data_IF_919330595564
#
_entry.id   IF_919330595564
#
_cell.length_a   1.000
_cell.length_b   1.000
_cell.length_c   1.000
_cell.angle_alpha   90.00
_cell.angle_beta   90.00
_cell.angle_gamma   90.00
#
_symmetry.space_group_name_H-M   'P 1'
#
loop_
_entity.id
_entity.type
_entity.pdbx_description
1 polymer ?
#
# COMPACT_ATOMS: atom_id res chain seq x y z
N UNK A 1 4.67 -18.85 -0.28
CA UNK A 1 3.44 -19.59 -0.64
C UNK A 1 2.48 -19.87 0.84
N UNK A 2 3.30 -20.07 1.84
CA UNK A 2 3.00 -20.50 3.50
C UNK A 2 1.65 -18.95 3.78
N UNK A 3 2.58 -18.21 3.95
CA UNK A 3 1.80 -16.78 4.49
C UNK A 3 0.81 -16.79 3.60
N UNK A 4 0.88 -16.36 1.99
CA UNK A 4 -0.20 -16.50 1.25
C UNK A 4 -1.26 -17.28 1.69
N UNK A 5 -0.90 -18.83 1.38
CA UNK A 5 -2.62 -19.66 2.12
C UNK A 5 -3.12 -19.35 3.50
N UNK A 6 -2.01 -18.85 4.56
CA UNK A 6 -2.75 -19.30 5.75
C UNK A 6 -3.82 -17.27 5.74
N UNK A 7 -3.91 -16.80 4.78
CA UNK A 7 -4.68 -15.11 4.61
C UNK A 7 -5.48 -15.74 3.62
N UNK A 8 -5.50 -16.78 2.76
CA UNK A 8 -6.94 -17.05 2.12
C UNK A 8 -7.87 -18.36 2.85
N UNK A 9 -7.14 -19.06 3.98
CA UNK A 9 -7.72 -20.01 5.11
C UNK A 9 -8.07 -19.09 5.78
N UNK A 10 -7.95 -18.15 6.43
CA UNK A 10 -8.75 -16.78 6.95
C UNK A 10 -9.98 -16.72 6.57
N UNK A 11 -9.94 -16.64 5.22
CA UNK A 11 -11.29 -15.53 4.23
C UNK A 11 -12.38 -17.17 3.96
N UNK A 12 -11.81 -18.19 4.25
CA UNK A 12 -12.76 -19.40 4.09
C UNK A 12 -13.41 -19.42 5.67
N UNK A 13 -12.98 -19.06 6.57
CA UNK A 13 -13.75 -19.18 7.88
C UNK A 13 -14.18 -17.33 7.98
N UNK A 14 -14.17 -16.68 7.67
CA UNK A 14 -14.93 -15.39 7.24
C UNK A 14 -15.81 -15.94 6.63
N UNK A 15 -15.94 -16.50 5.90
CA UNK A 15 -17.09 -16.73 4.92
C UNK A 15 -18.24 -17.52 5.63
N UNK A 16 -17.74 -18.88 6.33
CA UNK A 16 -18.68 -19.38 6.81
C UNK A 16 -19.18 -19.29 8.47
N UNK A 17 -18.23 -18.18 9.04
CA UNK A 17 -18.96 -17.35 10.34
C UNK A 17 -19.21 -15.65 10.09
N UNK A 18 -19.67 -15.37 8.82
CA UNK A 18 -20.38 -14.31 8.36
C UNK A 18 -19.36 -13.13 9.05
N UNK A 19 -17.86 -13.38 9.27
CA UNK A 19 -17.59 -12.20 10.19
C UNK A 19 -16.15 -11.44 8.41
N UNK A 20 -15.87 -10.52 9.52
CA UNK A 20 -14.74 -9.92 8.25
C UNK A 20 -13.49 -10.89 8.20
N UNK A 21 -13.06 -11.13 7.49
CA UNK A 21 -11.43 -11.40 7.44
C UNK A 21 -10.22 -10.25 8.19
N UNK A 22 -10.64 -9.77 8.72
CA UNK A 22 -9.46 -8.95 9.46
C UNK A 22 -8.67 -9.38 10.12
N UNK A 23 -7.48 -9.34 9.31
CA UNK A 23 -6.11 -9.96 9.99
C UNK A 23 -5.69 -8.10 9.84
N UNK A 24 -4.04 -7.69 10.58
CA UNK A 24 -4.04 -6.49 9.93
C UNK A 24 -3.33 -7.07 8.89
N UNK A 25 -3.56 -6.49 7.42
CA UNK A 25 -3.02 -6.92 6.30
C UNK A 25 -2.27 -5.89 6.18
N UNK A 26 -1.33 -5.09 7.17
CA UNK A 26 -0.07 -4.49 7.68
C UNK A 26 0.93 -5.54 7.55
N UNK A 27 0.91 -6.15 8.97
CA UNK A 27 1.80 -7.08 9.00
C UNK A 27 2.09 -8.13 8.13
N UNK A 28 1.12 -8.65 7.63
CA UNK A 28 1.51 -10.03 6.33
C UNK A 28 2.49 -9.28 5.52
N UNK A 29 1.83 -7.87 4.67
CA UNK A 29 2.96 -7.63 4.23
C UNK A 29 4.08 -7.19 4.38
N UNK A 30 4.52 -6.51 5.83
CA UNK A 30 5.60 -6.59 6.14
C UNK A 30 7.14 -7.89 6.02
N UNK A 31 5.82 -9.16 6.43
CA UNK A 31 6.52 -10.46 6.65
C UNK A 31 6.54 -10.89 4.64
N UNK A 32 5.90 -10.73 3.82
CA UNK A 32 5.88 -10.92 2.40
C UNK A 32 6.84 -10.18 2.03
N UNK A 33 6.76 -8.89 2.23
CA UNK A 33 8.56 -7.93 1.79
C UNK A 33 9.25 -8.58 2.08
N UNK A 34 9.69 -8.55 3.74
CA UNK A 34 10.75 -9.35 3.98
C UNK A 34 11.35 -10.60 3.80
N UNK A 35 10.57 -11.61 3.22
CA UNK A 35 10.91 -12.58 2.32
C UNK A 35 11.44 -12.84 0.95
N UNK A 36 10.69 -12.06 0.82
CA UNK A 36 10.65 -11.28 -1.09
C UNK A 36 12.37 -10.62 -1.27
N UNK A 37 12.08 -9.79 -0.26
CA UNK A 37 13.76 -8.96 -0.57
C UNK A 37 14.81 -9.59 0.06
N UNK A 38 14.74 -10.36 1.53
CA UNK A 38 15.80 -10.75 2.41
C UNK A 38 16.09 -9.53 3.28
N UNK A 39 14.92 -8.69 3.19
CA UNK A 39 15.80 -7.57 4.36
C UNK A 39 14.81 -7.72 4.95
N UNK A 40 15.15 -7.85 6.72
CA UNK A 40 14.85 -8.37 7.82
C UNK A 40 13.86 -6.96 8.12
N UNK A 41 12.85 -7.28 8.88
CA UNK A 41 11.71 -6.50 9.63
C UNK A 41 12.63 -5.74 10.73
N UNK A 42 12.25 -4.82 11.34
CA UNK A 42 12.65 -4.19 12.70
C UNK A 42 12.05 -5.21 13.79
N UNK A 43 10.73 -5.39 13.99
CA UNK A 43 10.43 -6.55 14.96
C UNK A 43 9.77 -5.61 15.80
N UNK A 44 9.50 -4.45 15.74
CA UNK A 44 8.67 -3.35 16.62
C UNK A 44 7.38 -2.86 16.07
N UNK A 45 6.78 -2.74 17.05
CA UNK A 45 5.36 -2.37 17.00
C UNK A 45 5.33 -0.84 17.52
N UNK A 46 5.61 0.26 16.02
CA UNK A 46 5.53 1.43 16.93
C UNK A 46 5.86 2.48 15.25
N UNK A 47 6.61 3.39 15.80
CA UNK A 47 6.64 4.86 14.74
C UNK A 47 8.18 4.48 14.65
N UNK A 48 8.61 4.17 13.16
CA UNK A 48 9.61 3.97 12.36
C UNK A 48 10.09 3.41 11.37
N UNK A 49 10.67 2.87 10.56
CA UNK A 49 10.82 2.29 9.35
C UNK A 49 10.21 0.93 9.44
N UNK A 50 9.50 0.60 8.55
CA UNK A 50 9.31 -1.38 8.79
C UNK A 50 10.59 -2.19 8.73
N UNK A 51 11.41 -2.17 7.78
CA UNK A 51 12.79 -2.66 7.23
C UNK A 51 13.65 -2.28 7.90
N UNK A 52 14.34 -3.04 8.32
CA UNK A 52 16.23 -2.69 8.57
C UNK A 52 17.10 -1.44 7.76
N UNK A 53 16.67 -1.83 6.54
CA UNK A 53 17.58 -0.90 5.81
C UNK A 53 16.63 0.62 5.57
N UNK A 54 16.09 1.04 6.16
CA UNK A 54 15.07 2.54 6.27
C UNK A 54 13.98 2.07 5.36
N UNK A 55 13.71 1.20 4.72
CA UNK A 55 12.42 1.15 3.89
C UNK A 55 11.29 1.01 4.65
N UNK A 56 10.09 1.66 3.61
CA UNK A 56 8.64 1.74 4.15
C UNK A 56 7.61 0.70 3.53
N UNK A 57 6.90 0.02 4.17
CA UNK A 57 5.92 -1.16 3.25
C UNK A 57 4.48 -0.71 3.62
N UNK A 58 3.29 0.01 2.76
CA UNK A 58 1.81 -0.06 2.73
C UNK A 58 1.38 -1.49 2.06
N UNK A 59 0.63 -1.42 2.53
CA UNK A 59 -0.40 -2.23 2.18
C UNK A 59 -1.59 -1.51 1.68
N UNK A 60 -2.92 -2.45 1.14
CA UNK A 60 -4.20 -2.31 0.87
C UNK A 60 -4.76 -3.23 0.52
N UNK A 61 -6.02 -3.34 1.51
CA UNK A 61 -6.63 -4.98 0.91
C UNK A 61 -8.28 -4.62 0.86
N UNK A 62 -8.46 -4.92 -0.62
CA UNK A 62 -9.78 -4.16 -1.09
C UNK A 62 -10.93 -4.91 -0.37
N UNK A 63 -11.27 -5.94 0.09
CA UNK A 63 -12.39 -6.85 0.67
C UNK A 63 -12.53 -6.08 2.07
N UNK A 64 -11.60 -6.27 2.70
CA UNK A 64 -11.66 -5.44 4.53
C UNK A 64 -12.12 -3.51 4.29
N UNK A 65 -11.71 -3.17 3.08
CA UNK A 65 -11.68 -1.91 3.13
C UNK A 65 -13.57 -1.47 2.95
N UNK A 66 -14.43 -3.00 2.58
CA UNK A 66 -16.08 -2.54 2.58
C UNK A 66 -16.63 -2.28 3.22
N UNK A 67 -16.78 -0.56 4.18
CA UNK A 67 -17.90 -0.39 5.26
C UNK A 67 -19.39 -0.80 4.68
N UNK A 68 -20.53 -0.76 5.24
CA UNK A 68 -21.78 -1.26 4.85
C UNK A 68 -22.08 0.10 4.43
N UNK A 69 -21.68 1.63 4.31
CA UNK A 69 -22.39 2.72 3.79
C UNK A 69 -20.97 3.28 3.23
N UNK A 70 -20.62 3.72 1.90
CA UNK A 70 -19.73 4.63 1.60
C UNK A 70 -18.54 3.99 1.67
N UNK A 71 -18.07 2.55 1.30
CA UNK A 71 -16.68 2.22 1.40
C UNK A 71 -15.73 2.97 1.00
N UNK A 72 -14.81 2.99 1.98
CA UNK A 72 -13.60 3.74 1.91
C UNK A 72 -12.70 2.81 0.82
N UNK A 73 -12.60 4.07 -0.40
CA UNK A 73 -11.82 3.15 -0.91
C UNK A 73 -10.55 2.55 -0.66
N UNK A 74 -10.22 1.38 -1.27
CA UNK A 74 -8.59 1.17 -0.55
C UNK A 74 -7.61 1.86 -0.77
N UNK A 75 -6.68 2.45 -0.24
CA UNK A 75 -5.63 3.16 0.01
C UNK A 75 -3.99 2.64 0.07
N UNK A 76 -2.98 2.89 0.17
CA UNK A 76 -1.74 3.25 0.70
C UNK A 76 -1.81 4.64 1.43
N UNK A 77 -1.52 4.74 2.68
CA UNK A 77 -1.53 5.74 3.87
C UNK A 77 -0.87 5.86 4.04
N UNK A 78 0.36 7.09 3.97
CA UNK A 78 1.58 8.05 4.60
C UNK A 78 0.99 8.71 5.28
N UNK A 79 0.68 8.52 6.52
CA UNK A 79 0.25 9.55 7.78
C UNK A 79 1.90 10.27 8.48
N UNK A 80 1.59 11.39 7.95
CA UNK A 80 2.91 12.52 9.00
C UNK A 80 2.12 13.06 9.94
N UNK A 81 2.34 12.38 11.29
CA UNK A 81 1.85 13.22 12.59
C UNK A 81 3.09 14.46 12.78
N UNK A 82 4.42 14.76 12.11
CA UNK A 82 5.42 15.94 12.30
C UNK A 82 5.38 15.95 10.67
N UNK A 83 6.31 17.29 11.22
CA UNK A 83 7.38 17.89 10.10
C UNK A 83 8.44 16.76 9.54
N UNK A 84 8.96 16.62 10.26
CA UNK A 84 10.07 15.62 9.90
C UNK A 84 9.65 14.23 9.28
N UNK A 85 8.86 13.76 10.47
CA UNK A 85 7.37 12.32 9.53
C UNK A 85 7.40 12.84 8.28
N UNK A 86 6.90 13.84 8.02
CA UNK A 86 6.42 14.18 6.68
C UNK A 86 7.67 14.36 5.03
N UNK A 87 8.65 14.90 5.94
CA UNK A 87 10.16 15.10 5.12
C UNK A 87 10.65 13.58 4.79
N UNK A 88 10.68 12.86 5.86
CA UNK A 88 11.17 11.51 5.63
C UNK A 88 10.60 10.38 4.25
N UNK A 89 9.63 10.75 3.89
CA UNK A 89 9.19 9.95 2.47
C UNK A 89 9.94 10.29 1.55
N UNK A 90 11.12 11.34 1.34
CA UNK A 90 11.41 11.81 -0.02
C UNK A 90 13.16 11.22 0.40
N UNK A 91 13.04 10.58 1.35
CA UNK A 91 14.57 10.00 1.63
C UNK A 91 14.50 8.21 1.89
N UNK A 92 13.11 7.59 1.62
CA UNK A 92 13.22 6.29 1.95
C UNK A 92 13.50 5.70 0.48
N UNK A 93 14.71 5.22 1.25
CA UNK A 93 15.36 3.94 0.37
C UNK A 93 14.77 3.24 -0.78
N UNK A 94 13.10 2.83 -0.55
CA UNK A 94 12.14 2.26 -1.30
C UNK A 94 11.02 2.17 -0.37
N UNK A 95 9.83 2.19 -1.36
CA UNK A 95 8.24 2.41 -0.39
C UNK A 95 8.43 0.78 -1.54
N UNK A 96 7.91 -0.01 -0.11
CA UNK A 96 6.84 -1.32 -1.22
C UNK A 96 5.87 -1.10 -0.58
N UNK A 97 4.73 -0.99 -1.68
CA UNK A 97 3.19 -1.10 -1.83
C UNK A 97 2.58 -2.53 -2.32
N UNK A 98 2.08 -2.80 -1.19
CA UNK A 98 0.96 -4.00 -1.70
C UNK A 98 -0.20 -3.63 -1.65
N UNK A 99 -0.86 -4.11 -2.71
CA UNK A 99 -2.23 -4.86 -2.78
C UNK A 99 -2.77 -6.11 -2.94
N UNK A 100 -3.59 -6.27 -1.94
CA UNK A 100 -4.32 -7.82 -2.00
C UNK A 100 -5.81 -8.00 -2.33
N UNK A 101 -5.88 -8.42 -3.31
CA UNK A 101 -7.08 -8.21 -3.82
C UNK A 101 -7.92 -9.93 -3.45
N UNK A 102 -8.61 -9.47 -2.50
CA UNK A 102 -9.82 -10.80 -2.01
C UNK A 102 -11.33 -11.10 -2.47
N UNK A 103 -10.68 -12.61 -3.49
CA UNK A 103 -11.91 -12.73 -3.54
C UNK A 103 -13.15 -11.98 -4.22
N UNK A 104 -12.52 -10.81 -5.58
CA UNK A 104 -13.56 -9.55 -5.81
C UNK A 104 -14.45 -10.88 -7.32
N UNK A 105 -13.74 -11.65 -7.98
CA UNK A 105 -13.97 -12.84 -8.49
C UNK A 105 -14.16 -14.51 -8.16
N UNK A 106 -14.32 -14.73 -6.64
CA UNK A 106 -13.83 -15.54 -6.29
C UNK A 106 -12.33 -15.89 -6.11
N UNK A 107 -11.16 -15.01 -6.76
CA UNK A 107 -10.06 -15.53 -6.62
C UNK A 107 -9.34 -14.69 -6.21
N UNK A 108 -8.52 -14.86 -5.18
CA UNK A 108 -7.33 -14.51 -4.49
C UNK A 108 -6.20 -13.98 -5.56
N UNK A 109 -5.83 -12.54 -4.61
CA UNK A 109 -4.34 -11.96 -5.83
C UNK A 109 -3.91 -10.94 -4.97
N UNK A 110 -2.23 -11.19 -5.15
CA UNK A 110 -1.50 -10.23 -4.21
C UNK A 110 -0.51 -9.70 -5.14
N UNK A 111 -0.19 -8.19 -5.41
CA UNK A 111 1.05 -7.66 -6.36
C UNK A 111 1.93 -6.92 -4.67
N UNK A 112 2.85 -6.95 -5.22
CA UNK A 112 4.19 -6.06 -4.57
C UNK A 112 5.01 -5.43 -5.39
N UNK A 113 4.89 -3.90 -5.21
CA UNK A 113 6.15 -3.31 -6.22
C UNK A 113 6.80 -2.48 -5.38
N UNK A 114 7.83 -2.63 -5.87
CA UNK A 114 8.90 -1.60 -4.88
C UNK A 114 9.02 0.05 -5.84
N UNK A 115 9.07 0.86 -5.02
CA UNK A 115 8.95 2.12 -5.64
C UNK A 115 10.23 2.65 -4.77
N UNK A 116 11.46 3.76 -6.29
CA UNK A 116 12.65 4.67 -5.28
C UNK A 116 11.88 6.04 -5.79
N UNK A 117 11.62 6.41 -4.42
CA UNK A 117 10.56 8.02 -4.69
C UNK A 117 11.59 8.37 -5.12
N UNK A 118 13.22 8.66 -4.71
CA UNK A 118 13.95 9.41 -5.23
C UNK A 118 14.15 9.45 -6.61
N UNK A 119 14.07 8.60 -7.58
CA UNK A 119 13.93 8.56 -8.63
C UNK A 119 12.81 8.27 -9.58
N UNK A 120 12.01 8.62 -8.48
CA UNK A 120 9.95 8.36 -9.16
C UNK A 120 9.72 10.32 -9.44
N UNK A 121 9.64 11.03 -10.87
CA UNK A 121 9.96 11.85 -11.24
C UNK A 121 8.16 12.71 -10.43
N UNK A 122 7.50 11.73 -10.63
CA UNK A 122 5.97 11.70 -10.66
C UNK A 122 5.54 11.58 -9.63
N UNK A 123 5.79 10.79 -8.69
CA UNK A 123 5.60 11.00 -7.29
C UNK A 123 6.28 11.43 -6.72
N UNK A 124 7.40 11.80 -6.84
CA UNK A 124 8.32 13.04 -5.91
C UNK A 124 7.72 14.40 -5.92
N UNK A 125 7.44 14.67 -7.02
CA UNK A 125 6.73 16.08 -7.35
C UNK A 125 5.44 16.21 -6.74
N UNK A 126 4.74 15.03 -6.75
CA UNK A 126 3.35 14.96 -6.04
C UNK A 126 3.54 15.30 -4.43
N UNK A 127 4.31 14.53 -4.54
CA UNK A 127 4.40 14.67 -2.97
C UNK A 127 4.70 16.12 -2.23
N UNK A 128 5.64 16.46 -3.08
CA UNK A 128 6.12 17.86 -2.62
C UNK A 128 4.48 19.08 -2.70
N UNK A 129 4.36 19.04 -4.30
CA UNK A 129 3.22 19.52 -4.15
C UNK A 129 2.43 19.64 -3.17
N UNK A 130 1.54 18.32 -2.46
CA UNK A 130 1.21 18.09 -1.29
C UNK A 130 1.84 18.54 0.17
N UNK A 131 2.83 18.66 0.10
CA UNK A 131 3.82 19.15 1.57
C UNK A 131 3.15 20.49 1.67
N UNK A 132 3.28 21.31 0.08
CA UNK A 132 3.33 22.86 -0.11
C UNK A 132 2.22 23.37 0.03
N UNK A 133 0.80 22.16 -0.13
CA UNK A 133 -0.65 23.24 -0.26
C UNK A 133 -1.38 22.54 1.12
N UNK A 134 -0.57 21.17 1.09
CA UNK A 134 -1.56 21.10 2.74
C UNK A 134 -0.89 21.01 4.05
N UNK A 135 0.44 19.80 3.96
CA UNK A 135 1.07 19.18 4.89
C UNK A 135 1.77 20.45 5.84
N UNK A 136 2.34 21.30 5.12
CA UNK A 136 3.08 22.59 5.59
C UNK A 136 2.23 23.42 6.64
N UNK A 137 1.27 23.87 5.72
CA UNK A 137 0.03 24.83 6.26
C UNK A 137 -0.60 24.04 7.42
N UNK A 138 -0.80 22.58 7.56
CA UNK A 138 -1.55 22.40 8.53
C UNK A 138 -0.96 22.44 9.62
N UNK A 139 1.10 21.82 9.68
CA UNK A 139 1.74 21.95 10.85
C UNK A 139 1.72 23.69 11.17
N UNK A 140 1.79 24.25 10.76
CA UNK A 140 1.83 26.14 10.81
C UNK A 140 0.87 26.50 11.44
N UNK A 141 -0.04 25.88 11.12
CA UNK A 141 -1.37 26.29 11.92
C UNK A 141 -1.40 25.71 13.49
N UNK A 142 -0.26 25.24 13.99
CA UNK A 142 -0.39 24.51 14.94
C UNK A 142 -1.64 23.38 15.64
N UNK A 143 -2.03 22.51 14.24
CA UNK A 143 -2.99 21.64 14.08
C UNK A 143 -2.28 20.15 14.96
N UNK A 144 -2.94 19.64 15.93
CA UNK A 144 -2.18 17.95 16.30
C UNK A 144 -2.55 16.98 15.66
N UNK A 145 -3.35 17.57 14.45
CA UNK A 145 -3.82 16.39 13.52
C UNK A 145 -2.64 16.00 12.70
N UNK A 146 -2.60 14.56 12.68
CA UNK A 146 -1.84 13.88 11.39
C UNK A 146 -2.22 14.52 9.92
N UNK A 147 -1.62 14.05 8.92
CA UNK A 147 -2.00 14.53 7.62
C UNK A 147 -1.62 13.42 7.01
N UNK A 148 -2.07 13.32 5.79
CA UNK A 148 -2.43 11.55 5.11
C UNK A 148 -1.92 12.13 3.82
N UNK A 149 -0.70 11.69 3.16
CA UNK A 149 -0.75 11.38 1.72
C UNK A 149 -1.41 10.08 1.14
N UNK A 150 -2.07 9.92 0.37
CA UNK A 150 -2.88 8.81 0.20
C UNK A 150 -2.76 8.69 -1.45
N UNK A 151 -2.19 6.99 -1.44
CA UNK A 151 -1.60 6.63 -2.91
C UNK A 151 -3.33 5.69 -3.46
N UNK A 152 -4.26 5.58 -3.99
CA UNK A 152 -4.99 4.49 -4.28
C UNK A 152 -4.67 3.45 -5.47
N UNK A 153 -4.31 2.58 -4.97
CA UNK A 153 -4.04 1.43 -5.51
C UNK A 153 -4.75 0.92 -7.23
N UNK A 154 -4.13 0.33 -7.88
CA UNK A 154 -4.89 -0.06 -9.17
C UNK A 154 -6.19 -0.75 -8.74
N UNK A 155 -7.18 -0.58 -9.89
CA UNK A 155 -8.86 -1.28 -9.36
C UNK A 155 -8.43 -2.90 -9.01
N UNK A 156 -9.12 -2.66 -8.36
CA UNK A 156 -9.23 -4.45 -7.99
C UNK A 156 -9.72 -5.01 -8.94
N UNK A 157 -9.42 -6.05 -9.11
CA UNK A 157 -9.55 -7.29 -10.49
C UNK A 157 -8.78 -6.81 -11.53
N UNK A 158 -8.20 -5.66 -12.04
CA UNK A 158 -7.76 -5.39 -13.07
C UNK A 158 -6.60 -5.62 -13.08
N UNK A 159 -5.67 -5.37 -14.49
CA UNK A 159 -4.31 -5.77 -14.61
C UNK A 159 -3.67 -4.42 -14.95
N UNK A 160 -4.33 -2.90 -14.30
CA UNK A 160 -3.83 -1.77 -14.48
C UNK A 160 -2.45 -1.49 -13.21
N UNK A 161 -1.28 -1.06 -13.77
CA UNK A 161 0.15 -0.80 -13.18
C UNK A 161 0.13 0.59 -12.76
N UNK A 162 -1.00 0.98 -12.29
CA UNK A 162 -0.54 2.44 -11.82
C UNK A 162 -1.44 2.70 -10.52
N UNK A 163 -0.96 3.59 -9.76
CA UNK A 163 -1.39 4.18 -8.37
C UNK A 163 -1.86 5.52 -8.72
N UNK A 164 -3.10 6.11 -8.39
CA UNK A 164 -3.52 7.38 -8.44
C UNK A 164 -3.50 8.35 -7.10
N UNK A 165 -3.31 9.36 -7.17
CA UNK A 165 -3.25 10.52 -6.34
C UNK A 165 -4.30 11.35 -6.79
N UNK A 166 -5.04 12.15 -5.88
CA UNK A 166 -6.10 13.17 -6.12
C UNK A 166 -7.11 12.73 -6.84
N UNK A 167 -8.50 13.16 -6.33
CA UNK A 167 -9.93 13.06 -6.53
C UNK A 167 -10.66 13.92 -7.36
N UNK A 168 -9.85 14.86 -6.95
CA UNK A 168 -10.60 16.36 -7.35
C UNK A 168 -11.84 16.80 -6.30
N UNK A 169 -11.84 16.17 -5.40
CA UNK A 169 -12.86 16.84 -4.23
C UNK A 169 -12.99 17.00 -3.08
N UNK A 170 -11.72 16.72 -2.81
CA UNK A 170 -11.53 17.17 -1.13
C UNK A 170 -10.31 17.67 -0.70
N UNK A 171 -8.96 17.69 -1.69
CA UNK A 171 -8.17 18.77 -0.82
C UNK A 171 -7.86 19.40 -2.36
N UNK A 172 -8.91 19.81 -3.35
CA UNK A 172 -7.73 20.55 -4.70
C UNK A 172 -6.75 20.10 -5.40
N UNK A 173 -6.46 18.71 -4.88
CA UNK A 173 -5.38 17.75 -5.74
C UNK A 173 -5.69 17.55 -6.92
N UNK A 174 -5.88 17.62 -8.68
CA UNK A 174 -6.28 17.03 -10.11
C UNK A 174 -5.55 15.71 -9.87
N UNK A 175 -6.35 14.57 -10.09
CA UNK A 175 -6.15 13.51 -10.07
C UNK A 175 -4.99 12.94 -11.26
N UNK A 176 -3.94 12.41 -10.65
CA UNK A 176 -2.64 12.05 -11.84
C UNK A 176 -2.50 10.42 -11.48
N UNK A 177 -2.03 9.56 -12.86
CA UNK A 177 -1.48 8.28 -12.14
C UNK A 177 0.08 8.26 -11.90
N UNK A 178 0.40 6.97 -11.01
CA UNK A 178 1.81 7.26 -10.90
C UNK A 178 2.23 5.93 -11.53
N UNK A 179 2.83 5.97 -12.20
CA UNK A 179 3.23 4.23 -13.10
C UNK A 179 4.03 3.24 -11.49
N UNK A 180 3.80 1.81 -11.36
CA UNK A 180 4.12 1.21 -10.51
C UNK A 180 4.94 0.36 -11.01
N UNK A 181 5.05 0.35 -12.53
CA UNK A 181 5.66 -0.86 -13.52
C UNK A 181 6.41 0.35 -14.51
N UNK A 182 7.44 1.30 -13.86
CA UNK A 182 8.72 1.83 -15.02
C UNK A 182 9.71 2.15 -14.42
N UNK A 183 10.82 0.64 -14.78
CA UNK A 183 12.14 0.83 -14.65
C UNK A 183 13.08 2.42 -15.18
N UNK A 184 13.64 2.45 -14.04
CA UNK A 184 14.61 2.06 -13.05
C UNK A 184 14.10 2.80 -11.57
N UNK A 185 12.84 2.88 -11.56
CA UNK A 185 12.17 3.48 -10.52
C UNK A 185 11.02 2.83 -10.27
N UNK A 186 10.29 1.93 -10.43
CA UNK A 186 8.96 1.18 -10.31
C UNK A 186 8.94 -0.32 -10.85
N UNK A 187 9.16 -1.35 -10.25
CA UNK A 187 9.26 -2.49 -10.44
C UNK A 187 7.73 -3.41 -9.73
N UNK A 188 7.42 -4.09 -10.51
CA UNK A 188 6.38 -5.77 -9.72
C UNK A 188 7.63 -6.66 -9.15
N UNK A 189 7.64 -6.84 -7.72
CA UNK A 189 8.47 -7.94 -7.80
C UNK A 189 7.86 -8.68 -7.16
N UNK A 190 6.89 -9.38 -6.75
CA UNK A 190 6.28 -9.96 -6.54
C UNK A 190 4.39 -10.05 -6.97
N UNK A 191 4.14 -11.42 -7.22
CA UNK A 191 2.89 -11.58 -7.64
C UNK A 191 2.63 -12.90 -6.78
N UNK A 192 1.03 -12.78 -6.71
CA UNK A 192 0.28 -14.11 -6.50
C UNK A 192 -1.08 -14.51 -6.87
N UNK A 193 -1.55 -15.52 -7.55
CA UNK A 193 -2.51 -15.51 -8.28
C UNK A 193 -3.71 -16.93 -7.73
N UNK A 194 -4.68 -16.86 -7.67
CA UNK A 194 -5.30 -18.11 -7.28
C UNK A 194 -6.31 -18.50 -9.08
N UNK A 195 -5.55 -19.65 -9.26
CA UNK A 195 -5.65 -20.40 -10.48
C UNK A 195 -7.36 -20.98 -10.73
N UNK A 196 -7.75 -21.61 -11.63
CA UNK A 196 -9.23 -21.86 -11.94
C UNK A 196 -9.35 -22.65 -11.03
N UNK A 197 -8.30 -23.22 -10.76
CA UNK A 197 -8.72 -24.95 -9.96
C UNK A 197 -8.45 -24.35 -8.15
N UNK A 198 -7.91 -23.28 -7.80
CA UNK A 198 -8.23 -23.02 -6.58
C UNK A 198 -6.85 -23.05 -5.86
N UNK A 199 -5.57 -22.91 -7.03
CA UNK A 199 -4.16 -23.36 -6.51
C UNK A 199 -3.68 -21.57 -6.20
N UNK A 200 -2.16 -21.69 -5.51
CA UNK A 200 -2.06 -20.55 -5.62
C UNK A 200 -0.70 -20.51 -6.65
N UNK A 201 -0.49 -19.43 -7.47
CA UNK A 201 0.26 -19.30 -8.34
C UNK A 201 1.34 -18.32 -7.74
N UNK A 202 2.00 -18.59 -7.95
CA UNK A 202 3.48 -17.21 -7.44
C UNK A 202 4.43 -17.12 -8.01
N UNK A 203 4.89 -16.02 -9.01
CA UNK A 203 6.05 -15.25 -9.66
C UNK A 203 6.75 -14.51 -8.75
N UNK A 204 7.67 -14.28 -8.96
CA UNK A 204 9.12 -13.37 -8.62
C UNK A 204 9.47 -13.06 -9.29
N UNK A 205 10.06 -11.61 -9.26
CA UNK A 205 10.49 -10.81 -10.34
C UNK A 205 11.92 -9.96 -10.21
#
# INVERSE_FOLDING_TARGET
EQVVEQRVKLNHWSTITAQSSQIDTGYIAQHLVSLQTQIAGQGMRGKGDDLSDGSEVKSANFLDSLDKKGATAPRWNFTAVTRQIMERFLEYPAVYLLSMDLNTMKRFRTRIWKVDVTKHEVLKARYIEWMEKLGYPKFAANNEQAVNFQLFPPHSGTEETFARHGNGRTNGFSKIQIALEDPPCAYLIFRADESEDGHIVISKF
#
